data_IF_966804576824
#
_entry.id   IF_966804576824
#
_cell.length_a   1.000
_cell.length_b   1.000
_cell.length_c   1.000
_cell.angle_alpha   90.00
_cell.angle_beta   90.00
_cell.angle_gamma   90.00
#
_symmetry.space_group_name_H-M   'P 1'
#
loop_
_entity.id
_entity.type
_entity.pdbx_description
1 polymer ?
#
# COMPACT_ATOMS: atom_id res chain seq x y z
N UNK A 1 14.10 -1.89 8.37
CA UNK A 1 14.93 -0.25 9.41
C UNK A 1 13.66 0.85 8.80
N UNK A 2 13.04 1.40 9.51
CA UNK A 2 12.19 2.56 8.76
C UNK A 2 12.87 3.87 8.00
N UNK A 3 12.88 3.98 6.87
CA UNK A 3 13.18 5.06 6.29
C UNK A 3 12.50 6.08 6.47
N UNK A 4 12.93 6.93 7.54
CA UNK A 4 12.51 8.61 7.51
C UNK A 4 12.97 9.08 6.28
N UNK A 5 12.39 9.04 5.30
CA UNK A 5 12.39 9.58 4.16
C UNK A 5 11.27 10.47 3.94
N UNK A 6 11.74 12.03 3.65
CA UNK A 6 11.08 12.57 3.73
C UNK A 6 11.18 13.50 2.43
N UNK A 7 10.46 14.41 1.55
CA UNK A 7 9.59 14.72 0.51
C UNK A 7 9.53 16.77 0.63
N UNK A 8 10.62 17.15 -0.13
CA UNK A 8 10.50 18.51 -0.20
C UNK A 8 9.43 18.83 -1.06
N UNK A 9 8.39 19.95 -1.06
CA UNK A 9 7.33 20.88 -1.75
C UNK A 9 8.41 22.10 -2.25
N UNK A 10 7.59 22.26 -3.08
CA UNK A 10 8.30 23.78 -4.36
C UNK A 10 8.45 24.72 -3.53
N UNK A 11 7.39 24.92 -2.39
CA UNK A 11 7.53 25.69 -1.25
C UNK A 11 8.09 25.87 -0.07
N UNK A 12 8.85 24.97 -0.15
CA UNK A 12 10.63 24.39 0.61
C UNK A 12 10.12 24.27 2.04
N UNK A 13 8.58 23.68 2.41
CA UNK A 13 8.24 22.48 3.39
C UNK A 13 8.70 21.29 3.33
N UNK A 14 8.78 20.49 3.80
CA UNK A 14 8.78 18.91 4.14
C UNK A 14 7.79 18.46 4.60
N UNK A 15 7.58 16.85 3.76
CA UNK A 15 6.21 15.91 4.48
C UNK A 15 6.95 14.61 4.28
N UNK A 16 6.66 13.67 5.21
CA UNK A 16 7.03 12.39 5.16
C UNK A 16 6.56 11.86 3.50
N UNK A 17 7.58 11.43 3.11
CA UNK A 17 7.24 10.73 1.83
C UNK A 17 6.11 9.60 1.85
N UNK A 18 5.81 9.04 3.02
CA UNK A 18 4.78 8.37 3.61
C UNK A 18 3.57 8.87 3.00
N UNK A 19 3.41 9.57 3.77
CA UNK A 19 2.11 10.60 4.03
C UNK A 19 2.05 11.20 2.40
N UNK A 20 2.71 11.87 1.69
CA UNK A 20 2.90 12.00 0.27
C UNK A 20 2.16 10.86 -0.83
N UNK A 21 2.25 9.44 -0.18
CA UNK A 21 2.37 8.36 -1.25
C UNK A 21 0.69 8.30 -0.52
N UNK A 22 0.59 7.83 0.88
CA UNK A 22 -0.88 7.78 1.32
C UNK A 22 -1.96 8.84 0.54
N UNK A 23 -1.51 10.24 0.94
CA UNK A 23 -2.22 11.10 -0.01
C UNK A 23 -2.50 11.41 -1.31
N UNK A 24 -1.35 10.59 -2.06
CA UNK A 24 -1.98 10.65 -3.87
C UNK A 24 -2.73 9.26 -3.75
N UNK A 25 -2.62 8.54 -3.07
CA UNK A 25 -3.83 7.21 -2.98
C UNK A 25 -4.81 7.77 -2.10
N UNK A 26 -5.28 8.29 -1.77
CA UNK A 26 -5.89 8.99 -0.85
C UNK A 26 -7.93 8.37 -1.57
N UNK A 27 -8.11 8.67 -2.75
CA UNK A 27 -9.34 8.38 -3.73
C UNK A 27 -9.06 6.36 -3.92
N UNK A 28 -8.28 5.74 -3.77
CA UNK A 28 -8.10 4.13 -3.84
C UNK A 28 -9.26 3.76 -2.61
N UNK A 29 -10.24 2.82 -3.10
CA UNK A 29 -11.01 2.26 -1.96
C UNK A 29 -9.97 1.08 -0.90
N UNK A 30 -8.91 0.65 -1.72
CA UNK A 30 -8.51 -0.64 -0.86
C UNK A 30 -7.23 0.37 0.33
N UNK A 31 -7.35 1.97 0.48
CA UNK A 31 -6.41 2.42 1.09
C UNK A 31 -7.44 3.31 1.84
N UNK A 32 -6.66 3.65 3.39
CA UNK A 32 -6.46 4.13 4.67
C UNK A 32 -6.02 5.98 4.43
N UNK A 33 -7.14 6.29 4.20
CA UNK A 33 -7.31 7.93 3.69
C UNK A 33 -6.58 9.09 5.08
N UNK A 34 -5.37 9.32 4.59
CA UNK A 34 -4.75 9.91 5.57
C UNK A 34 -6.04 10.99 5.98
N UNK A 35 -6.01 11.72 7.05
CA UNK A 35 -6.53 13.00 7.95
C UNK A 35 -5.47 14.04 7.80
N UNK A 36 -4.38 14.05 8.33
CA UNK A 36 -3.66 15.25 8.40
C UNK A 36 -2.06 14.51 8.91
N UNK A 37 -1.01 15.17 8.79
CA UNK A 37 0.11 15.17 9.13
C UNK A 37 0.68 16.35 9.91
N UNK A 38 1.05 15.73 11.32
CA UNK A 38 1.49 16.59 12.59
C UNK A 38 3.25 15.73 12.98
N UNK A 39 4.00 17.19 12.73
CA UNK A 39 5.67 17.47 13.30
C UNK A 39 5.16 18.05 14.91
N UNK A 40 6.07 17.33 15.93
CA UNK A 40 6.02 17.43 16.88
C UNK A 40 7.74 17.79 17.39
N UNK A 41 8.18 18.00 18.27
CA UNK A 41 9.80 18.65 18.67
C UNK A 41 10.61 17.14 18.63
N UNK A 42 10.33 15.93 18.78
CA UNK A 42 11.13 14.64 18.52
C UNK A 42 10.23 13.86 17.50
N UNK A 43 8.91 13.55 17.25
CA UNK A 43 8.53 12.61 16.32
C UNK A 43 7.51 13.43 15.67
N UNK A 44 6.95 12.57 14.77
CA UNK A 44 5.78 13.10 14.07
C UNK A 44 4.92 11.73 13.74
N UNK A 45 3.63 12.30 13.21
CA UNK A 45 2.68 11.06 12.92
C UNK A 45 1.70 11.32 12.26
N UNK A 46 1.35 11.04 10.97
CA UNK A 46 -0.06 10.94 10.42
C UNK A 46 -1.10 10.38 11.19
N UNK A 47 -2.39 11.22 11.29
CA UNK A 47 -3.77 11.27 11.32
C UNK A 47 -4.73 10.25 10.68
N UNK A 48 -5.15 9.21 10.97
CA UNK A 48 -6.16 8.26 9.72
C UNK A 48 -6.90 8.01 10.83
N UNK A 49 -8.33 7.65 10.10
CA UNK A 49 -9.57 6.84 10.56
C UNK A 49 -9.36 5.59 11.23
N UNK A 50 -9.75 5.44 12.32
CA UNK A 50 -9.77 3.95 12.77
C UNK A 50 -10.56 3.06 12.24
N UNK A 51 -10.35 2.07 12.09
CA UNK A 51 -10.82 0.46 11.08
C UNK A 51 -11.80 -0.31 12.66
N UNK A 52 -13.09 0.43 13.07
CA UNK A 52 -13.22 -0.09 14.17
C UNK A 52 -13.52 -1.51 14.70
N UNK A 53 -13.62 -2.31 13.47
CA UNK A 53 -13.62 -3.48 13.53
C UNK A 53 -12.93 -4.31 12.68
N UNK A 54 -11.23 -3.43 12.54
CA UNK A 54 -9.88 -3.63 11.96
C UNK A 54 -9.26 -4.61 12.65
N UNK A 55 -8.93 -5.39 12.32
CA UNK A 55 -8.01 -6.62 12.18
C UNK A 55 -6.59 -6.59 11.09
N UNK A 56 -5.29 -7.07 11.32
CA UNK A 56 -4.70 -7.36 10.05
C UNK A 56 -4.80 -8.71 10.00
N UNK A 57 -4.27 -8.96 8.34
CA UNK A 57 -4.98 -10.02 7.73
C UNK A 57 -3.99 -11.71 8.33
N UNK A 58 -2.62 -11.04 8.90
CA UNK A 58 -2.09 -12.06 9.79
C UNK A 58 -2.35 -12.61 10.90
N UNK A 59 -3.25 -11.68 11.68
CA UNK A 59 -3.88 -12.03 12.59
C UNK A 59 -5.77 -12.82 12.68
N UNK A 60 -5.81 -12.31 11.41
CA UNK A 60 -6.71 -12.88 10.76
C UNK A 60 -7.18 -14.62 10.11
N UNK A 61 -5.89 -14.80 9.69
CA UNK A 61 -5.66 -15.83 9.24
C UNK A 61 -5.38 -16.96 10.22
N UNK A 62 -4.37 -16.25 11.31
CA UNK A 62 -3.80 -17.09 12.61
C UNK A 62 -5.23 -17.55 13.15
N UNK A 63 -5.88 -16.86 13.56
CA UNK A 63 -7.15 -17.00 14.31
C UNK A 63 -8.25 -18.47 13.58
N UNK A 64 -8.07 -18.35 12.45
CA UNK A 64 -8.72 -19.39 11.77
C UNK A 64 -7.54 -20.13 11.16
N UNK A 65 -8.16 -21.22 11.60
CA UNK A 65 -7.35 -22.38 11.42
C UNK A 65 -7.31 -22.81 10.15
N UNK A 66 -8.29 -22.69 9.31
CA UNK A 66 -8.40 -22.64 7.41
C UNK A 66 -9.15 -21.02 6.88
N UNK A 67 -8.48 -20.48 5.86
CA UNK A 67 -9.17 -19.76 5.23
C UNK A 67 -9.63 -20.19 3.86
N UNK A 68 -11.58 -20.50 3.97
CA UNK A 68 -11.88 -20.68 2.42
C UNK A 68 -11.57 -20.39 1.49
N UNK A 69 -11.40 -20.61 0.29
CA UNK A 69 -10.90 -20.36 -1.18
C UNK A 69 -11.59 -19.67 -1.52
N UNK A 70 -12.58 -19.33 -1.49
CA UNK A 70 -13.43 -18.16 -1.60
C UNK A 70 -13.26 -16.97 -1.44
N UNK A 71 -12.95 -16.86 0.36
CA UNK A 71 -12.51 -15.93 1.01
C UNK A 71 -11.25 -14.83 0.59
N UNK A 72 -10.20 -16.22 0.43
CA UNK A 72 -9.11 -16.20 -0.13
C UNK A 72 -8.77 -15.17 -1.78
N UNK A 73 -9.68 -15.81 -2.29
CA UNK A 73 -9.86 -15.50 -3.74
C UNK A 73 -10.55 -14.10 -3.83
N UNK A 74 -11.54 -13.37 -3.16
CA UNK A 74 -12.29 -12.20 -2.88
C UNK A 74 -10.64 -10.73 -2.27
N UNK A 75 -10.04 -11.66 -1.52
CA UNK A 75 -8.84 -10.63 -0.81
C UNK A 75 -8.33 -10.33 -1.91
N UNK A 76 -7.66 -11.44 -2.16
CA UNK A 76 -6.88 -11.13 -3.76
C UNK A 76 -7.12 -10.34 -4.43
N UNK A 77 -8.24 -10.48 -5.32
CA UNK A 77 -8.83 -9.64 -5.78
C UNK A 77 -8.89 -8.12 -5.60
N UNK A 78 -9.48 -7.65 -4.46
CA UNK A 78 -9.57 -6.39 -3.75
C UNK A 78 -7.64 -6.09 -3.37
N UNK A 79 -7.09 -6.81 -3.25
CA UNK A 79 -5.62 -6.47 -3.23
C UNK A 79 -4.97 -5.84 -4.79
N UNK A 80 -4.92 -6.67 -5.50
CA UNK A 80 -4.56 -6.85 -6.97
C UNK A 80 -5.39 -5.66 -7.13
N UNK A 81 -6.96 -5.03 -7.19
CA UNK A 81 -7.27 -3.58 -7.70
C UNK A 81 -6.95 -2.33 -7.58
N UNK A 82 -6.50 -2.92 -5.54
CA UNK A 82 -5.87 -1.76 -4.62
C UNK A 82 -4.28 -1.53 -5.27
N UNK A 83 -3.48 -2.33 -5.99
CA UNK A 83 -2.46 -2.50 -6.28
C UNK A 83 -2.25 -1.74 -7.77
N UNK A 84 -3.45 -1.74 -8.72
CA UNK A 84 -3.33 -1.42 -10.17
C UNK A 84 -3.59 0.16 -9.97
N UNK A 85 -4.41 0.70 -8.87
CA UNK A 85 -4.76 1.97 -8.65
C UNK A 85 -3.85 2.47 -7.97
N UNK A 86 -3.34 2.08 -7.40
CA UNK A 86 -1.82 2.65 -6.53
C UNK A 86 -0.82 2.81 -7.96
N UNK A 87 -0.04 2.17 -8.49
CA UNK A 87 0.41 2.06 -9.81
C UNK A 87 0.14 3.18 -10.98
N UNK A 88 -1.21 3.19 -11.14
CA UNK A 88 -2.04 4.18 -11.75
C UNK A 88 -1.87 5.49 -11.19
N UNK A 89 -1.61 6.02 -9.97
CA UNK A 89 -1.43 7.16 -9.47
C UNK A 89 -0.06 7.25 -9.18
N UNK A 90 1.10 6.29 -9.62
CA UNK A 90 2.20 6.69 -9.82
C UNK A 90 2.92 6.37 -8.08
N UNK A 91 2.63 5.12 -7.24
CA UNK A 91 2.98 4.96 -6.22
C UNK A 91 3.09 3.79 -6.04
N UNK A 92 4.11 2.74 -5.98
CA UNK A 92 4.58 1.45 -5.30
C UNK A 92 4.82 1.63 -3.86
N UNK A 93 4.20 0.16 -3.18
CA UNK A 93 4.21 0.16 -1.88
C UNK A 93 5.63 -0.53 -1.72
N UNK A 94 6.17 -1.45 -2.44
CA UNK A 94 7.07 -2.31 -1.81
C UNK A 94 7.00 -3.31 -0.73
N UNK A 95 6.36 -3.30 -0.11
CA UNK A 95 6.06 -3.92 1.39
C UNK A 95 4.93 -4.75 1.27
N UNK A 96 4.20 -5.39 0.57
CA UNK A 96 3.22 -6.40 0.57
C UNK A 96 3.42 -7.39 0.65
N UNK A 97 2.71 -7.40 2.68
CA UNK A 97 2.76 -8.88 3.21
C UNK A 97 1.15 -8.61 4.16
N UNK A 98 0.68 -9.75 4.84
CA UNK A 98 -0.18 -9.95 5.84
C UNK A 98 -0.40 -8.96 6.82
N UNK A 99 0.73 -8.93 6.98
CA UNK A 99 0.46 -7.64 8.59
C UNK A 99 0.21 -6.44 7.96
N UNK A 100 0.47 -5.99 6.32
CA UNK A 100 0.21 -4.28 6.15
C UNK A 100 -0.86 -4.47 5.07
N UNK A 101 -1.96 -5.48 5.72
CA UNK A 101 -3.17 -5.66 5.02
C UNK A 101 -4.34 -5.55 6.64
N UNK A 102 -5.15 -4.62 6.51
CA UNK A 102 -5.97 -4.72 7.43
C UNK A 102 -7.55 -5.18 6.95
N UNK A 103 -7.90 -6.22 7.54
CA UNK A 103 -9.46 -6.51 7.16
C UNK A 103 -10.90 -5.53 7.96
N UNK A 104 -11.19 -5.03 7.57
CA UNK A 104 -12.51 -4.73 7.96
C UNK A 104 -13.76 -6.08 7.68
N UNK A 105 -13.92 -6.42 9.18
CA UNK A 105 -14.60 -6.91 9.58
C UNK A 105 -16.42 -6.94 9.50
N UNK A 106 -16.45 -6.06 9.21
CA UNK A 106 -18.13 -5.21 9.45
C UNK A 106 -18.18 -5.70 7.40
N UNK A 107 -17.51 -5.31 6.33
CA UNK A 107 -17.89 -5.19 4.82
C UNK A 107 -17.24 -6.14 4.62
N UNK A 108 -15.96 -7.03 5.13
CA UNK A 108 -14.68 -7.84 4.63
C UNK A 108 -14.34 -7.01 3.95
N UNK A 109 -14.10 -6.09 3.86
CA UNK A 109 -13.03 -5.20 2.69
C UNK A 109 -11.74 -4.86 3.12
N UNK A 110 -10.48 -5.22 2.27
CA UNK A 110 -9.41 -5.22 2.74
C UNK A 110 -8.48 -3.89 2.03
N UNK A 111 -7.83 -3.07 3.28
CA UNK A 111 -7.48 -1.80 3.19
C UNK A 111 -5.43 -2.11 3.20
N UNK A 112 -5.02 -1.53 2.43
CA UNK A 112 -3.24 -1.61 2.28
C UNK A 112 -2.92 -0.56 3.36
N UNK A 113 -2.03 -1.03 4.11
CA UNK A 113 -1.35 0.31 5.13
C UNK A 113 0.18 0.24 5.15
N UNK A 114 0.89 0.93 5.71
CA UNK A 114 2.23 1.58 5.83
C UNK A 114 2.91 1.37 4.39
N UNK A 115 2.78 2.55 3.99
CA UNK A 115 3.56 2.80 3.20
C UNK A 115 5.15 3.20 3.05
N UNK A 116 5.49 3.15 4.63
CA UNK A 116 6.98 3.46 5.07
C UNK A 116 8.04 3.30 3.99
N UNK A 117 7.98 2.40 3.48
CA UNK A 117 8.64 1.64 2.63
C UNK A 117 8.45 1.77 1.00
N UNK A 118 7.49 2.34 0.44
CA UNK A 118 6.89 2.90 -0.44
C UNK A 118 7.84 3.66 -1.44
N UNK A 119 7.52 3.82 -2.81
CA UNK A 119 8.31 5.04 -3.43
C UNK A 119 7.15 5.59 -5.09
N UNK A 120 7.60 6.51 -5.09
CA UNK A 120 6.97 6.88 -6.65
C UNK A 120 7.33 6.47 -7.46
N UNK A 121 6.38 6.16 -8.33
CA UNK A 121 6.78 5.57 -9.67
C UNK A 121 7.52 5.63 -10.57
N UNK A 122 8.43 5.55 -10.75
CA UNK A 122 9.81 5.91 -11.92
C UNK A 122 9.47 5.02 -13.20
N UNK A 123 9.39 5.96 -14.70
CA UNK A 123 9.82 4.85 -15.74
C UNK A 123 10.96 3.88 -15.87
N UNK A 124 12.01 4.62 -15.10
CA UNK A 124 13.20 4.40 -15.50
C UNK A 124 13.40 2.69 -14.39
N UNK A 125 14.22 1.94 -14.42
CA UNK A 125 14.44 0.75 -13.71
C UNK A 125 14.95 1.22 -11.91
N UNK A 126 14.42 -0.01 -11.19
CA UNK A 126 14.55 0.40 -9.85
C UNK A 126 15.59 -0.09 -9.45
N UNK A 127 17.08 0.51 -9.04
CA UNK A 127 17.90 -0.17 -8.39
C UNK A 127 17.98 -0.23 -6.40
N UNK A 128 17.15 0.07 -6.66
CA UNK A 128 16.68 0.18 -4.90
C UNK A 128 15.48 -0.64 -4.30
N UNK A 129 15.67 -1.61 -3.34
CA UNK A 129 14.92 -2.30 -2.52
C UNK A 129 14.99 -2.19 -0.60
N UNK A 130 14.28 -2.04 -0.03
CA UNK A 130 14.17 -1.56 1.19
C UNK A 130 12.64 -3.22 2.16
N UNK A 131 12.31 -3.57 1.02
CA UNK A 131 11.08 -4.37 1.71
C UNK A 131 11.46 -5.64 2.38
N UNK A 132 10.51 -6.42 2.70
CA UNK A 132 10.83 -8.17 3.51
C UNK A 132 11.19 -8.77 2.07
N UNK A 133 12.65 -9.69 2.28
CA UNK A 133 13.03 -10.18 1.47
C UNK A 133 12.76 -11.60 1.08
N UNK A 134 11.41 -11.35 1.22
CA UNK A 134 10.79 -13.10 1.08
C UNK A 134 9.17 -12.51 -0.11
N UNK A 135 9.25 -12.03 -0.57
CA UNK A 135 8.08 -11.20 -1.27
C UNK A 135 8.54 -10.75 -2.72
N UNK A 136 9.34 -11.89 -3.25
CA UNK A 136 9.91 -10.88 -4.85
C UNK A 136 8.30 -10.71 -6.28
N UNK A 137 7.71 -9.57 -5.50
CA UNK A 137 6.24 -9.46 -6.41
C UNK A 137 6.88 -8.02 -6.69
N UNK A 138 8.46 -7.69 -7.13
CA UNK A 138 8.68 -6.16 -7.83
C UNK A 138 10.09 -6.41 -8.71
N UNK A 139 10.27 -7.19 -9.52
CA UNK A 139 11.07 -6.85 -10.59
C UNK A 139 10.97 -7.95 -11.76
N UNK A 140 10.74 -6.70 -12.98
CA UNK A 140 11.00 -6.84 -14.05
C UNK A 140 10.16 -7.50 -15.42
N UNK A 141 8.88 -7.77 -14.83
CA UNK A 141 8.31 -8.37 -16.16
C UNK A 141 6.65 -7.59 -16.52
N UNK A 142 6.20 -7.01 -15.74
CA UNK A 142 5.11 -6.46 -16.21
C UNK A 142 4.80 -5.27 -17.17
N UNK A 143 5.51 -5.08 -18.34
CA UNK A 143 5.34 -3.94 -19.47
C UNK A 143 5.45 -5.19 -20.48
N UNK A 144 5.20 -6.30 -20.46
CA UNK A 144 4.89 -7.21 -21.92
C UNK A 144 3.64 -8.24 -21.65
N UNK A 145 3.03 -8.35 -20.44
CA UNK A 145 1.22 -8.56 -20.22
C UNK A 145 0.43 -8.08 -20.56
N UNK A 146 0.56 -6.30 -20.72
CA UNK A 146 -0.67 -5.74 -21.40
C UNK A 146 -0.42 -5.30 -22.59
N UNK A 147 0.37 -5.71 -23.23
CA UNK A 147 0.63 -5.67 -24.32
C UNK A 147 0.17 -6.48 -25.59
N UNK A 148 -0.19 -7.71 -24.81
CA UNK A 148 -0.68 -8.89 -25.47
C UNK A 148 -2.28 -9.16 -25.53
N UNK A 149 -2.83 -8.33 -24.76
CA UNK A 149 -4.43 -8.54 -24.37
C UNK A 149 -4.74 -7.05 -25.23
N UNK A 150 -5.06 -7.48 -26.34
CA UNK A 150 -5.98 -5.95 -26.53
C UNK A 150 -7.29 -5.40 -25.93
N UNK A 151 -7.24 -5.22 -24.97
CA UNK A 151 -8.46 -4.45 -24.21
C UNK A 151 -8.35 -3.38 -23.55
N UNK A 152 -8.36 -2.14 -24.58
CA UNK A 152 -8.29 -0.71 -24.56
C UNK A 152 -8.31 -0.58 -26.50
N UNK A 153 -9.84 -0.20 -27.20
CA UNK A 153 -10.19 0.45 -27.38
C UNK A 153 -11.36 1.12 -27.03
#
# INVERSE_FOLDING_TARGET
MSVHSWYELPNGHRIPLEFLLLHKCRHISGIVRPISFHEGPTEWAIVMPKIEKGMDLFDFISRRRFLPEFEARNFIKQLIETLLACHEAGVLHRDIKDENLLVDLADNRLQLIDFGSGAILKEEQYTDFDGEARCAICLSNYHHLYCDQGLLK
#
